data_IF_797450860434
#
_entry.id   IF_797450860434
#
_cell.length_a   1.000
_cell.length_b   1.000
_cell.length_c   1.000
_cell.angle_alpha   90.00
_cell.angle_beta   90.00
_cell.angle_gamma   90.00
#
_symmetry.space_group_name_H-M   'P 1'
#
loop_
_entity.id
_entity.type
_entity.pdbx_description
1 polymer ?
#
# COMPACT_ATOMS: atom_id res chain seq x y z
N UNK A 1 -3.24 6.03 0.82
CA UNK A 1 -3.23 4.80 0.44
C UNK A 1 -2.85 4.34 -0.78
N UNK A 2 -1.68 4.59 -0.77
CA UNK A 2 -0.60 4.42 -1.98
C UNK A 2 -0.89 2.54 -2.66
N UNK A 3 -0.60 1.62 -1.93
CA UNK A 3 -1.01 0.19 -2.81
C UNK A 3 -2.04 0.63 -3.03
N UNK A 4 -3.71 0.49 -2.17
CA UNK A 4 -4.51 0.52 -2.60
C UNK A 4 -5.15 1.08 -4.07
N UNK A 5 -4.51 2.75 -4.22
CA UNK A 5 -4.66 3.45 -5.63
C UNK A 5 -4.02 2.71 -6.57
N UNK A 6 -2.84 2.11 -6.66
CA UNK A 6 -2.33 1.17 -7.22
C UNK A 6 -2.72 0.12 -7.87
N UNK A 7 -3.65 -0.68 -7.01
CA UNK A 7 -4.31 -1.91 -7.51
C UNK A 7 -5.62 -1.13 -8.37
N UNK A 8 -5.97 -0.20 -7.79
CA UNK A 8 -7.19 0.06 -8.43
C UNK A 8 -6.86 0.63 -9.86
N UNK A 9 -6.39 1.29 -9.66
CA UNK A 9 -5.44 1.96 -11.22
C UNK A 9 -4.83 1.26 -12.24
N UNK A 10 -4.49 -0.10 -11.44
CA UNK A 10 -4.15 -1.61 -12.57
C UNK A 10 -4.95 -2.33 -12.92
N UNK A 11 -5.83 -2.25 -12.04
CA UNK A 11 -7.51 -3.17 -12.49
C UNK A 11 -8.00 -1.98 -13.83
N UNK A 12 -8.31 -0.53 -13.70
CA UNK A 12 -8.41 0.06 -14.39
C UNK A 12 -7.73 0.16 -15.83
N UNK A 13 -6.39 0.30 -16.04
CA UNK A 13 -5.53 0.11 -16.80
C UNK A 13 -6.06 -1.28 -17.53
N UNK A 14 -5.96 -2.49 -16.87
CA UNK A 14 -6.15 -3.42 -17.71
C UNK A 14 -7.83 -3.69 -19.00
N UNK A 15 -8.57 -2.38 -18.69
CA UNK A 15 -9.62 -2.51 -19.14
C UNK A 15 -9.68 -1.49 -20.21
N UNK A 16 -11.21 -2.07 -20.98
CA UNK A 16 -11.45 -0.81 -21.94
C UNK A 16 -12.26 -0.05 -21.54
N UNK A 17 -12.31 1.15 -22.07
CA UNK A 17 -12.49 2.78 -21.29
C UNK A 17 -14.20 2.49 -21.07
N UNK A 18 -14.94 2.04 -22.36
CA UNK A 18 -16.41 1.29 -22.13
C UNK A 18 -17.01 0.73 -21.46
N UNK A 19 -16.15 -0.17 -20.42
CA UNK A 19 -16.19 -1.48 -19.66
C UNK A 19 -16.43 -1.11 -18.34
N UNK A 20 -15.75 -0.02 -18.03
CA UNK A 20 -14.73 0.91 -17.29
C UNK A 20 -16.57 1.06 -16.70
N UNK A 21 -17.31 1.51 -17.35
CA UNK A 21 -18.67 2.05 -16.90
C UNK A 21 -20.11 1.11 -16.58
N UNK A 22 -19.17 -1.05 -16.94
CA UNK A 22 -20.02 -1.28 -16.79
C UNK A 22 -19.93 -2.14 -15.24
N UNK A 23 -20.55 -2.05 -14.55
CA UNK A 23 -19.91 -2.75 -12.83
C UNK A 23 -19.83 -4.08 -12.77
N UNK A 24 -20.73 -5.20 -13.19
CA UNK A 24 -20.02 -6.36 -13.62
C UNK A 24 -19.00 -6.66 -14.52
N UNK A 25 -18.59 -5.85 -15.27
CA UNK A 25 -17.15 -5.89 -15.78
C UNK A 25 -15.80 -5.17 -14.92
N UNK A 26 -16.49 -3.87 -14.35
CA UNK A 26 -15.69 -3.80 -13.04
C UNK A 26 -15.31 -5.07 -12.00
N UNK A 27 -16.29 -5.70 -11.56
CA UNK A 27 -16.12 -6.75 -10.69
C UNK A 27 -15.90 -7.95 -11.47
N UNK A 28 -15.67 -8.24 -12.43
CA UNK A 28 -14.96 -9.45 -13.07
C UNK A 28 -13.33 -9.50 -13.26
N UNK A 29 -12.96 -7.81 -13.53
CA UNK A 29 -11.71 -7.16 -13.69
C UNK A 29 -10.98 -7.27 -12.45
N UNK A 30 -11.51 -7.09 -11.28
CA UNK A 30 -11.08 -6.89 -10.07
C UNK A 30 -11.16 -8.28 -9.51
N UNK A 31 -11.67 -9.13 -9.80
CA UNK A 31 -11.43 -10.85 -10.09
C UNK A 31 -10.19 -11.00 -10.41
N UNK A 32 -10.16 -10.61 -11.80
CA UNK A 32 -9.00 -11.37 -12.40
C UNK A 32 -7.76 -10.89 -12.01
N UNK A 33 -8.20 -9.12 -11.98
CA UNK A 33 -6.18 -8.75 -10.99
C UNK A 33 -6.00 -9.77 -9.62
N UNK A 34 -6.77 -9.86 -8.66
CA UNK A 34 -6.39 -10.37 -7.71
C UNK A 34 -6.14 -11.95 -7.76
N UNK A 35 -6.57 -12.45 -8.84
CA UNK A 35 -6.44 -14.46 -9.36
C UNK A 35 -4.73 -13.75 -9.75
N UNK A 36 -4.42 -12.98 -10.51
CA UNK A 36 -2.82 -12.87 -10.72
C UNK A 36 -2.24 -13.57 -9.56
N UNK A 37 -1.07 -14.37 -9.82
CA UNK A 37 0.24 -14.96 -9.44
C UNK A 37 1.00 -14.15 -9.27
N UNK A 38 1.65 -13.46 -9.90
CA UNK A 38 2.51 -12.23 -10.19
C UNK A 38 2.71 -10.69 -9.22
N UNK A 39 1.66 -10.77 -8.48
CA UNK A 39 1.22 -9.77 -7.59
C UNK A 39 1.69 -9.91 -6.07
N UNK A 40 2.65 -8.80 -5.94
CA UNK A 40 3.83 -8.74 -5.32
C UNK A 40 2.89 -8.58 -3.34
N UNK A 41 3.37 -9.30 -2.15
CA UNK A 41 2.22 -9.34 -0.80
C UNK A 41 1.66 -8.21 -0.90
N UNK A 42 2.35 -6.81 -0.83
CA UNK A 42 1.12 -5.79 -0.40
C UNK A 42 0.39 -5.84 -1.29
N UNK A 43 0.03 -5.82 -2.92
CA UNK A 43 -1.35 -6.09 -3.91
C UNK A 43 -1.97 -7.35 -3.20
N UNK A 44 -1.72 -8.08 -2.69
CA UNK A 44 -2.24 -9.49 -2.46
C UNK A 44 -2.85 -9.37 -1.14
N UNK A 45 -2.16 -8.54 -0.16
CA UNK A 45 -3.05 -7.80 1.11
C UNK A 45 -4.20 -6.90 0.48
N UNK A 46 -4.00 -6.20 -0.10
CA UNK A 46 -4.98 -5.50 -0.87
C UNK A 46 -6.61 -6.12 -1.51
N UNK A 47 -5.89 -7.04 -2.21
CA UNK A 47 -6.86 -7.73 -2.87
C UNK A 47 -7.52 -8.83 -1.87
N UNK A 48 -6.67 -8.99 -0.62
CA UNK A 48 -7.63 -9.72 0.71
C UNK A 48 -8.82 -8.97 1.30
N UNK A 49 -8.61 -7.56 1.39
CA UNK A 49 -9.48 -7.13 1.59
C UNK A 49 -10.58 -6.68 0.73
N UNK A 50 -10.35 -6.40 -0.60
CA UNK A 50 -11.44 -5.71 -1.52
C UNK A 50 -12.25 -6.98 -2.43
N UNK A 51 -11.60 -8.27 -2.21
CA UNK A 51 -12.02 -9.00 -3.30
C UNK A 51 -13.52 -9.72 -2.53
N UNK A 52 -13.80 -9.85 -1.15
CA UNK A 52 -15.36 -9.98 -0.27
C UNK A 52 -16.80 -8.84 -0.89
N UNK A 53 -15.74 -7.83 -1.10
CA UNK A 53 -16.99 -6.48 -1.32
C UNK A 53 -16.38 -5.59 -2.47
N UNK A 54 -15.84 -6.61 -3.71
CA UNK A 54 -15.65 -5.88 -5.01
C UNK A 54 -17.04 -5.63 -6.02
N UNK A 55 -18.22 -6.23 -5.41
CA UNK A 55 -19.23 -5.37 -5.95
C UNK A 55 -19.82 -4.44 -5.53
N UNK A 56 -19.23 -3.58 -4.26
CA UNK A 56 -19.42 -2.50 -3.17
C UNK A 56 -18.27 -1.09 -3.97
N UNK A 57 -17.13 -1.85 -3.98
CA UNK A 57 -15.73 -1.12 -5.20
C UNK A 57 -16.33 -1.18 -6.30
N UNK A 58 -17.17 -2.01 -7.07
CA UNK A 58 -17.21 -1.98 -8.30
C UNK A 58 -18.26 -0.36 -8.92
N UNK A 59 -19.10 -0.46 -8.05
CA UNK A 59 -20.27 0.70 -7.95
C UNK A 59 -19.78 2.10 -8.17
N UNK A 60 -18.76 2.32 -7.52
CA UNK A 60 -18.21 3.84 -7.21
C UNK A 60 -17.28 4.12 -8.59
N UNK A 61 -16.56 2.87 -8.99
CA UNK A 61 -15.99 3.16 -10.16
C UNK A 61 -16.52 3.06 -11.68
N UNK A 62 -17.97 2.74 -11.81
CA UNK A 62 -18.81 2.56 -12.58
C UNK A 62 -19.36 3.73 -13.03
N UNK A 63 -19.35 4.63 -12.11
CA UNK A 63 -20.00 6.15 -12.12
C UNK A 63 -18.66 7.36 -12.48
N UNK A 64 -17.03 6.13 -12.53
CA UNK A 64 -16.55 7.35 -12.57
C UNK A 64 -15.57 8.25 -11.50
N UNK A 65 -15.95 7.58 -10.47
CA UNK A 65 -14.58 8.04 -9.01
C UNK A 65 -13.43 7.49 -9.33
N UNK A 66 -12.34 8.33 -8.99
CA UNK A 66 -11.58 8.21 -8.49
C UNK A 66 -10.66 6.98 -8.01
N UNK A 67 -9.69 6.25 -8.32
CA UNK A 67 -9.43 5.55 -7.50
C UNK A 67 -8.73 6.10 -6.02
N UNK A 68 -8.40 7.12 -6.31
CA UNK A 68 -8.04 7.95 -4.55
C UNK A 68 -9.37 8.11 -4.22
N UNK A 69 -10.29 8.50 -4.66
CA UNK A 69 -11.60 8.74 -3.84
C UNK A 69 -12.62 7.38 -3.51
N UNK A 70 -12.56 6.40 -4.14
CA UNK A 70 -12.68 5.24 -3.92
C UNK A 70 -11.73 4.33 -2.36
N UNK A 71 -10.73 4.71 -2.74
CA UNK A 71 -9.67 4.10 -1.58
C UNK A 71 -9.53 5.02 -0.26
N UNK A 72 -10.01 6.30 -0.72
CA UNK A 72 -10.10 7.19 0.91
C UNK A 72 -11.79 6.89 1.40
N UNK A 73 -12.97 6.23 0.32
CA UNK A 73 -13.88 5.84 1.50
C UNK A 73 -13.84 4.17 2.02
N UNK A 74 -13.22 3.40 1.22
CA UNK A 74 -13.02 2.24 1.65
C UNK A 74 -12.09 2.37 2.97
N UNK A 75 -10.90 3.63 2.97
CA UNK A 75 -10.23 3.62 4.38
C UNK A 75 -11.14 4.07 5.50
N UNK A 76 -12.31 5.01 5.44
CA UNK A 76 -13.25 5.00 6.81
C UNK A 76 -14.50 3.44 7.03
N UNK A 77 -14.37 3.06 6.40
CA UNK A 77 -14.79 1.48 6.58
C UNK A 77 -13.53 0.45 6.91
N UNK A 78 -12.29 0.57 6.76
CA UNK A 78 -11.23 -0.11 7.18
C UNK A 78 -9.74 0.71 7.34
N UNK A 79 -9.81 0.98 7.72
CA UNK A 79 -8.12 1.77 7.98
C UNK A 79 -7.17 1.17 7.34
N UNK A 80 -7.04 -0.16 7.48
CA UNK A 80 -6.18 -1.80 7.55
C UNK A 80 -5.68 -1.35 5.90
N UNK A 81 -6.81 -1.20 4.86
CA UNK A 81 -6.53 -1.31 3.62
C UNK A 81 -5.62 0.42 3.25
N UNK A 82 -5.36 0.98 3.62
CA UNK A 82 -4.78 2.30 3.33
C UNK A 82 -3.11 2.42 4.75
N UNK A 83 -3.45 1.73 5.78
CA UNK A 83 -2.35 0.77 6.24
C UNK A 83 -1.20 0.13 5.50
N UNK A 84 -1.78 -0.62 4.38
CA UNK A 84 -0.71 -1.34 3.60
C UNK A 84 -0.17 -0.34 3.20
N UNK A 85 1.11 -0.09 2.55
CA UNK A 85 2.35 0.99 2.77
C UNK A 85 3.26 -0.23 1.32
N UNK A 86 3.84 0.55 0.38
CA UNK A 86 4.84 0.55 -0.23
C UNK A 86 6.42 0.39 0.88
N UNK A 87 7.55 -0.98 1.02
CA UNK A 87 8.39 -0.84 1.62
C UNK A 87 9.28 0.52 1.71
N UNK A 88 9.80 1.02 1.96
CA UNK A 88 10.94 2.50 2.57
C UNK A 88 12.05 1.78 1.70
N UNK A 89 12.41 1.97 0.43
CA UNK A 89 13.55 1.62 -0.49
C UNK A 89 15.05 2.10 0.45
N UNK A 90 15.79 1.14 1.24
CA UNK A 90 16.68 1.80 1.81
C UNK A 90 17.80 1.03 1.47
N UNK A 91 18.08 0.44 0.37
CA UNK A 91 19.18 -0.27 -0.66
C UNK A 91 20.12 0.71 -1.05
N UNK A 92 19.88 2.10 -1.44
CA UNK A 92 20.67 3.10 -2.02
C UNK A 92 20.52 4.33 -1.11
N UNK A 93 20.49 3.72 0.15
CA UNK A 93 20.95 5.19 1.13
C UNK A 93 22.30 4.75 1.97
N UNK A 94 22.83 5.84 2.41
CA UNK A 94 23.81 5.96 3.32
C UNK A 94 23.52 6.17 4.60
N UNK A 95 24.24 6.32 5.89
CA UNK A 95 23.88 6.26 7.01
C UNK A 95 23.58 7.77 6.76
N UNK A 96 24.37 8.78 6.16
CA UNK A 96 23.88 9.67 6.17
C UNK A 96 22.76 10.32 5.54
N UNK A 97 22.34 9.59 4.76
CA UNK A 97 20.88 9.87 4.26
C UNK A 97 19.61 9.95 4.95
N UNK A 98 19.31 9.14 6.03
CA UNK A 98 18.78 8.33 7.15
C UNK A 98 18.29 10.26 7.68
N UNK A 99 19.36 11.33 7.85
CA UNK A 99 19.05 12.61 8.55
C UNK A 99 18.48 13.44 7.38
N UNK A 100 18.10 12.91 6.21
CA UNK A 100 17.46 13.62 5.29
C UNK A 100 15.36 13.40 5.72
N UNK A 101 15.96 12.10 5.85
CA UNK A 101 13.82 11.32 5.61
C UNK A 101 13.22 12.33 7.39
N UNK A 102 11.92 12.14 6.93
CA UNK A 102 11.09 12.33 8.11
C UNK A 102 10.89 11.55 9.30
N UNK A 103 10.78 11.85 10.62
CA UNK A 103 10.48 11.00 11.44
C UNK A 103 9.27 9.62 11.21
N UNK A 104 8.13 9.83 10.35
CA UNK A 104 7.33 8.86 9.64
C UNK A 104 7.58 8.29 8.68
N UNK A 105 8.69 8.46 7.82
CA UNK A 105 9.47 7.26 7.54
C UNK A 105 10.47 7.03 8.23
N UNK A 106 11.53 7.14 9.29
CA UNK A 106 12.36 6.51 10.06
C UNK A 106 11.23 5.94 10.84
N UNK A 107 10.07 5.55 11.35
CA UNK A 107 9.08 4.61 11.71
C UNK A 107 8.62 3.75 10.89
N UNK A 108 8.36 3.96 9.48
CA UNK A 108 8.27 3.17 8.43
C UNK A 108 9.15 2.26 8.51
N UNK A 109 10.51 2.46 8.01
CA UNK A 109 11.62 1.68 7.82
C UNK A 109 11.96 0.46 9.35
N UNK A 110 11.55 1.14 10.50
CA UNK A 110 11.51 0.44 11.54
C UNK A 110 10.56 -0.70 11.58
N UNK A 111 9.46 -0.27 11.39
CA UNK A 111 8.55 -1.44 11.21
C UNK A 111 8.35 -2.25 10.20
N UNK A 112 8.90 -2.09 9.14
CA UNK A 112 9.23 -3.10 7.67
C UNK A 112 9.78 -3.92 8.20
N UNK A 113 11.14 -3.75 9.46
CA UNK A 113 12.25 -4.42 9.78
C UNK A 113 11.65 -5.24 11.36
N UNK A 114 10.24 -4.82 11.67
CA UNK A 114 9.46 -5.39 12.59
C UNK A 114 10.56 -4.83 14.20
N UNK A 115 11.01 -3.43 13.67
CA UNK A 115 11.38 -3.12 15.00
C UNK A 115 10.37 -2.10 15.51
N UNK A 116 10.13 -1.79 16.97
CA UNK A 116 9.55 -0.63 17.71
C UNK A 116 10.74 0.31 17.98
N UNK A 117 10.86 1.50 18.28
CA UNK A 117 11.41 2.41 18.86
C UNK A 117 10.78 3.06 19.86
N UNK A 118 11.18 1.97 21.01
CA UNK A 118 10.52 2.36 22.82
C UNK A 118 11.21 3.55 23.38
N UNK A 119 10.61 4.40 23.84
CA UNK A 119 10.91 5.49 24.58
C UNK A 119 11.72 7.01 23.22
N UNK A 120 11.94 6.29 22.26
CA UNK A 120 12.27 8.16 20.90
C UNK A 120 11.28 8.99 21.10
N UNK A 121 11.89 9.59 21.39
CA UNK A 121 11.36 11.27 21.33
C UNK A 121 11.83 12.37 20.85
N UNK A 122 13.10 12.16 20.38
CA UNK A 122 13.95 13.01 19.60
C UNK A 122 13.92 12.36 18.00
N UNK A 123 13.87 13.11 17.26
CA UNK A 123 14.27 12.18 15.89
C UNK A 123 15.47 12.06 15.51
N UNK A 124 16.39 12.14 16.27
CA UNK A 124 18.07 11.25 16.00
C UNK A 124 17.86 10.03 16.78
N UNK A 125 17.49 9.61 17.65
CA UNK A 125 17.02 8.30 18.46
C UNK A 125 16.27 7.61 17.21
N UNK A 126 15.63 8.27 16.39
CA UNK A 126 14.86 7.69 15.58
C UNK A 126 15.59 7.04 14.36
N UNK A 127 16.54 8.27 13.87
CA UNK A 127 18.13 7.69 12.99
C UNK A 127 19.07 6.97 13.35
N UNK A 128 19.42 6.79 14.74
CA UNK A 128 19.86 5.80 15.35
C UNK A 128 19.12 4.53 15.63
N UNK A 129 18.04 4.41 15.71
CA UNK A 129 17.44 3.40 15.65
C UNK A 129 17.53 2.57 14.21
N UNK A 130 17.24 3.26 13.35
CA UNK A 130 17.12 2.48 11.95
C UNK A 130 18.84 2.26 11.54
N UNK A 131 19.42 2.90 12.18
CA UNK A 131 21.13 3.09 11.71
C UNK A 131 21.68 1.08 12.40
N UNK A 132 21.21 1.21 13.39
CA UNK A 132 21.38 -0.14 14.43
C UNK A 132 20.84 -1.19 13.79
N UNK A 133 19.55 -1.24 13.59
CA UNK A 133 18.95 -2.11 12.92
C UNK A 133 19.19 -2.57 11.20
N UNK A 134 20.05 -1.61 9.96
CA UNK A 134 20.16 -1.82 8.78
C UNK A 134 20.62 -3.58 8.50
N UNK A 135 20.73 -4.13 9.30
CA UNK A 135 21.24 -5.75 8.74
C UNK A 135 19.87 -6.23 8.76
N UNK A 136 18.45 -5.47 9.09
CA UNK A 136 17.10 -6.59 9.27
C UNK A 136 16.68 -5.58 7.84
N UNK A 137 17.47 -5.20 7.31
CA UNK A 137 16.73 -4.40 5.77
C UNK A 137 16.11 -5.28 4.87
N UNK A 138 17.04 -6.33 4.72
CA UNK A 138 16.66 -7.42 3.83
C UNK A 138 15.67 -8.56 4.08
N UNK A 139 15.23 -8.82 5.79
CA UNK A 139 14.01 -9.66 6.03
C UNK A 139 12.88 -9.70 5.48
N UNK A 140 12.69 -9.82 4.23
CA UNK A 140 11.08 -9.98 3.74
C UNK A 140 10.51 -11.54 4.56
N UNK A 141 9.44 -10.38 5.39
CA UNK A 141 8.44 -11.21 5.73
C UNK A 141 7.16 -11.42 4.76
#
# INVERSE_FOLDING_TARGET
>A
CEVCVKVMDDVKASMKKEDVKKKPKVEEAMGAYCARKDLGPREKKICYYIDPIKRDVAQPFSTGMSADRVCKRLNKTNEAICGVKFPVKTDNLEPQDFSKLRVKQLKAILAQRGVECKGCVEKDEFIQKVKDTEHLAHMEL
#
